data_IF_993627021566
#
_entry.id   IF_993627021566
#
_cell.length_a   1.000
_cell.length_b   1.000
_cell.length_c   1.000
_cell.angle_alpha   90.00
_cell.angle_beta   90.00
_cell.angle_gamma   90.00
#
_symmetry.space_group_name_H-M   'P 1'
#
loop_
_entity.id
_entity.type
_entity.pdbx_description
1 polymer ?
#
# COMPACT_ATOMS: atom_id res chain seq x y z
N UNK A 1 -11.63 -21.59 21.81
CA UNK A 1 -11.29 -19.46 21.89
C UNK A 1 -10.42 -19.51 20.81
N UNK A 2 -10.64 -19.33 19.63
CA UNK A 2 -9.70 -19.06 18.47
C UNK A 2 -9.95 -16.89 18.77
N UNK A 3 -9.51 -16.48 19.55
CA UNK A 3 -9.68 -15.05 19.24
C UNK A 3 -8.59 -14.24 18.66
N UNK A 4 -7.58 -14.73 18.54
CA UNK A 4 -6.15 -14.56 17.81
C UNK A 4 -6.03 -14.34 15.86
N UNK A 5 -7.29 -14.50 15.18
CA UNK A 5 -7.24 -14.86 13.95
C UNK A 5 -7.51 -13.38 13.68
N UNK A 6 -7.49 -12.52 14.11
CA UNK A 6 -7.60 -11.09 13.51
C UNK A 6 -6.99 -9.61 13.48
N UNK A 7 -5.67 -9.93 14.05
CA UNK A 7 -5.33 -9.09 14.54
C UNK A 7 -4.38 -7.89 12.99
N UNK A 8 -3.88 -9.18 11.74
CA UNK A 8 -2.89 -9.23 10.63
C UNK A 8 -4.01 -8.56 9.95
N UNK A 9 -5.41 -8.77 10.11
CA UNK A 9 -6.30 -8.66 9.00
C UNK A 9 -7.17 -7.14 9.31
N UNK A 10 -7.33 -6.75 10.35
CA UNK A 10 -7.35 -5.50 10.59
C UNK A 10 -6.63 -4.71 10.52
N UNK A 11 -5.44 -4.66 10.44
CA UNK A 11 -4.43 -3.76 10.99
C UNK A 11 -3.91 -4.06 9.01
N UNK A 12 -3.90 -4.56 8.46
CA UNK A 12 -3.96 -4.74 6.81
C UNK A 12 -5.23 -3.89 6.37
N UNK A 13 -6.41 -3.64 6.85
CA UNK A 13 -7.39 -2.62 6.53
C UNK A 13 -7.01 -1.10 7.27
N UNK A 14 -6.60 -1.73 8.20
CA UNK A 14 -6.24 0.26 8.82
C UNK A 14 -5.33 0.90 8.03
N UNK A 15 -4.27 0.18 7.75
CA UNK A 15 -2.90 0.75 6.64
C UNK A 15 -3.22 1.07 5.77
N UNK A 16 -4.15 -0.30 4.94
CA UNK A 16 -4.30 0.30 3.34
C UNK A 16 -5.45 1.74 3.37
N UNK A 17 -6.17 1.77 4.04
CA UNK A 17 -7.04 2.93 3.88
C UNK A 17 -6.46 3.85 4.70
N UNK A 18 -5.41 4.32 5.74
CA UNK A 18 -4.55 5.29 5.52
C UNK A 18 -3.81 5.69 4.54
N UNK A 19 -3.04 4.75 4.15
CA UNK A 19 -2.04 4.58 2.77
C UNK A 19 -2.97 5.40 1.81
N UNK A 20 -4.05 4.87 1.42
CA UNK A 20 -4.96 4.90 0.94
C UNK A 20 -5.18 6.55 0.11
N UNK A 21 -5.82 7.15 1.69
CA UNK A 21 -6.18 8.77 1.66
C UNK A 21 -5.15 9.98 1.16
N UNK A 22 -3.50 8.79 1.34
CA UNK A 22 -2.56 9.90 1.19
C UNK A 22 -1.94 9.69 -0.40
N UNK A 23 -2.61 8.78 -0.43
CA UNK A 23 -2.18 8.15 -2.24
C UNK A 23 -2.70 9.03 -2.96
N UNK A 24 -4.04 9.43 -2.43
CA UNK A 24 -5.19 10.11 -3.62
C UNK A 24 -4.82 10.95 -3.60
N UNK A 25 -4.56 11.64 -2.24
CA UNK A 25 -4.55 12.95 -1.64
C UNK A 25 -2.94 13.60 -2.89
N UNK A 26 -2.04 12.78 -3.06
CA UNK A 26 -0.79 13.07 -3.79
C UNK A 26 -1.01 12.63 -5.06
N UNK A 27 -2.09 11.72 -5.85
CA UNK A 27 -2.32 12.10 -7.01
C UNK A 27 -3.27 12.95 -7.67
N UNK A 28 -4.28 13.30 -6.96
CA UNK A 28 -4.73 14.59 -6.79
C UNK A 28 -3.60 15.94 -6.80
N UNK A 29 -2.75 15.70 -6.37
CA UNK A 29 -1.41 17.04 -6.15
C UNK A 29 -0.58 16.86 -7.40
N UNK A 30 -0.24 15.44 -7.94
CA UNK A 30 0.41 15.31 -9.24
C UNK A 30 -0.35 15.83 -10.51
N UNK A 31 0.24 17.23 -10.91
CA UNK A 31 -0.74 17.98 -11.97
C UNK A 31 -1.27 17.14 -13.35
N UNK A 32 -2.12 16.73 -13.64
CA UNK A 32 -2.53 15.99 -14.84
C UNK A 32 -1.91 17.00 -15.78
N UNK A 33 -1.89 17.94 -15.77
CA UNK A 33 -1.07 18.66 -16.65
C UNK A 33 -0.15 18.43 -17.46
N UNK A 34 0.49 18.09 -16.67
CA UNK A 34 1.94 16.80 -16.61
C UNK A 34 2.14 15.46 -17.74
N UNK A 35 1.27 14.95 -18.22
CA UNK A 35 0.92 13.57 -18.91
C UNK A 35 1.02 12.35 -17.96
N UNK A 36 0.39 11.73 -18.21
CA UNK A 36 0.32 10.15 -18.16
C UNK A 36 1.65 9.21 -18.52
N UNK A 37 2.54 10.08 -18.52
CA UNK A 37 3.90 9.72 -18.77
C UNK A 37 4.81 9.86 -18.26
N UNK A 38 4.68 10.41 -16.77
CA UNK A 38 5.85 10.83 -16.03
C UNK A 38 6.35 9.51 -15.54
N UNK A 39 7.50 9.03 -15.60
CA UNK A 39 7.90 7.33 -15.28
C UNK A 39 7.31 7.58 -13.43
N UNK A 40 7.85 8.45 -12.33
CA UNK A 40 7.15 8.63 -11.60
C UNK A 40 5.99 7.83 -11.07
N UNK A 41 4.50 8.32 -12.02
CA UNK A 41 3.54 7.91 -11.64
C UNK A 41 3.08 6.62 -12.30
N UNK A 42 3.85 5.89 -13.15
CA UNK A 42 3.69 4.59 -13.72
C UNK A 42 4.22 3.75 -12.23
N UNK A 43 5.63 3.75 -12.03
CA UNK A 43 6.33 3.43 -10.94
C UNK A 43 4.86 3.25 -9.55
N UNK A 44 4.82 4.49 -9.50
CA UNK A 44 3.88 4.58 -8.36
C UNK A 44 2.50 3.94 -8.35
N UNK A 45 1.58 3.98 -9.45
CA UNK A 45 0.53 2.75 -9.65
C UNK A 45 0.79 1.53 -9.41
N UNK A 46 2.36 1.11 -10.24
CA UNK A 46 2.36 -0.33 -10.00
C UNK A 46 2.74 -0.32 -8.23
N UNK A 47 3.47 0.18 -7.92
CA UNK A 47 3.94 -0.04 -6.34
C UNK A 47 2.71 0.12 -5.75
N UNK A 48 1.40 0.98 -6.00
CA UNK A 48 0.55 0.74 -5.23
C UNK A 48 -0.47 -0.52 -5.84
N UNK A 49 -0.70 -1.08 -6.94
CA UNK A 49 -0.97 -2.08 -7.36
C UNK A 49 -0.39 -3.34 -6.77
N UNK A 50 1.22 -3.42 -6.19
CA UNK A 50 1.56 -4.47 -5.89
C UNK A 50 1.59 -4.33 -3.77
N UNK A 51 1.17 -3.66 -3.78
CA UNK A 51 1.03 -2.88 -2.12
C UNK A 51 -1.04 -3.55 -2.09
N UNK A 52 -1.77 -3.52 -2.53
CA UNK A 52 -3.22 -3.27 -2.57
C UNK A 52 -3.25 -5.17 -3.03
N UNK A 53 -2.42 -6.08 -3.63
CA UNK A 53 -2.35 -7.24 -3.94
C UNK A 53 -1.91 -7.94 -3.01
N UNK A 54 -0.78 -7.52 -2.36
CA UNK A 54 -0.03 -7.89 -1.24
C UNK A 54 -0.91 -7.86 0.16
N UNK A 55 -1.71 -6.47 0.42
CA UNK A 55 -2.94 -6.85 1.34
C UNK A 55 -3.70 -7.60 1.54
N UNK A 56 -4.66 -7.69 0.40
CA UNK A 56 -5.87 -8.48 -0.27
C UNK A 56 -5.08 -9.89 0.09
N UNK A 57 -3.96 -10.56 -0.58
CA UNK A 57 -3.22 -11.93 0.32
C UNK A 57 -3.07 -11.96 1.24
N UNK A 58 -2.94 -10.82 1.80
CA UNK A 58 -2.38 -11.40 3.94
C UNK A 58 -3.92 -10.99 4.36
N UNK A 59 -4.41 -10.48 3.68
CA UNK A 59 -6.14 -10.40 4.44
C UNK A 59 -7.20 -11.59 4.52
N UNK A 60 -6.70 -12.86 3.11
CA UNK A 60 -7.23 -13.96 2.31
C UNK A 60 -6.61 -14.85 3.49
N UNK A 61 -4.92 -15.00 3.72
CA UNK A 61 -4.41 -16.16 4.35
C UNK A 61 -4.37 -15.46 6.22
N UNK A 62 -5.04 -14.09 6.43
CA UNK A 62 -5.17 -13.59 7.69
C UNK A 62 -4.59 -14.62 9.03
N UNK A 63 -4.95 -15.12 10.12
CA UNK A 63 -3.77 -15.56 10.80
C UNK A 63 -2.88 -17.19 10.16
N UNK A 64 -2.92 -17.44 9.16
CA UNK A 64 -2.61 -18.63 8.70
C UNK A 64 -1.26 -18.24 7.30
N UNK A 65 -1.37 -16.45 7.97
CA UNK A 65 -0.10 -15.71 6.58
C UNK A 65 0.79 -16.10 7.13
N UNK A 66 2.02 -16.84 5.80
CA UNK A 66 3.27 -17.12 6.19
C UNK A 66 4.07 -16.05 6.37
N UNK A 67 5.47 -16.01 6.82
CA UNK A 67 6.08 -14.91 7.08
C UNK A 67 6.46 -14.07 5.78
N UNK A 68 6.70 -15.35 4.25
CA UNK A 68 7.19 -14.54 3.62
C UNK A 68 5.95 -13.73 3.19
N UNK A 69 4.38 -14.06 3.39
CA UNK A 69 3.20 -12.95 2.75
C UNK A 69 3.60 -11.51 3.34
N UNK A 70 3.51 -11.70 5.11
CA UNK A 70 4.00 -10.79 6.16
C UNK A 70 5.07 -9.97 5.55
N UNK A 71 5.90 -10.38 5.45
CA UNK A 71 7.48 -9.53 4.87
C UNK A 71 7.24 -8.84 3.51
N UNK A 72 6.14 -9.84 2.35
CA UNK A 72 6.17 -9.02 1.35
C UNK A 72 5.26 -7.79 1.45
N UNK A 73 4.18 -8.52 2.92
CA UNK A 73 3.20 -6.79 2.38
C UNK A 73 3.81 -5.11 2.94
N UNK A 74 5.11 -5.93 4.26
CA UNK A 74 5.97 -5.03 4.84
C UNK A 74 6.25 -4.39 3.74
N UNK A 75 7.27 -5.08 3.05
CA UNK A 75 8.31 -4.28 1.97
C UNK A 75 7.47 -3.65 0.99
N UNK A 76 5.75 -3.75 0.41
CA UNK A 76 5.53 -3.23 -0.59
C UNK A 76 4.72 -1.67 0.13
N UNK A 77 4.31 -1.91 1.66
CA UNK A 77 4.00 -0.83 2.61
C UNK A 77 5.05 0.12 2.63
N UNK A 78 5.93 -0.13 3.03
CA UNK A 78 7.40 0.77 2.84
C UNK A 78 7.65 1.53 1.33
N UNK A 79 7.30 0.74 0.80
CA UNK A 79 7.46 1.28 -0.84
C UNK A 79 6.58 2.59 -1.22
N UNK A 80 5.55 2.11 -1.00
CA UNK A 80 4.51 2.81 -1.25
C UNK A 80 4.58 4.40 -0.18
N UNK A 81 4.84 4.11 1.30
CA UNK A 81 5.40 5.15 2.40
C UNK A 81 5.87 5.67 1.77
N UNK A 82 7.24 5.59 0.94
CA UNK A 82 8.44 6.09 0.72
C UNK A 82 7.91 7.25 -0.42
N UNK A 83 7.42 6.53 -1.54
CA UNK A 83 6.78 7.85 -2.42
C UNK A 83 6.19 8.72 -2.36
N UNK A 84 4.87 8.08 -1.06
CA UNK A 84 3.97 9.01 -0.73
C UNK A 84 5.06 10.10 -0.04
N UNK A 85 6.11 9.75 1.00
CA UNK A 85 6.91 11.18 1.92
C UNK A 85 8.05 11.87 0.57
N UNK A 86 7.92 10.49 -0.83
CA UNK A 86 8.92 11.69 -1.36
C UNK A 86 8.31 12.75 -2.27
N UNK A 87 6.70 12.67 -2.22
CA UNK A 87 5.84 13.50 -2.87
C UNK A 87 5.81 14.97 -1.21
N UNK A 88 5.48 14.36 -0.35
CA UNK A 88 5.43 15.46 0.81
C UNK A 88 6.89 16.58 0.74
N UNK A 89 7.83 16.52 0.42
CA UNK A 89 8.95 16.88 0.33
C UNK A 89 9.45 17.93 -0.63
N UNK A 90 8.44 18.17 -1.83
CA UNK A 90 8.69 18.65 -3.21
C UNK A 90 7.83 19.90 -2.68
#
# INVERSE_FOLDING_TARGET
MGMTTNRYTQAAREDVQALKEKWDDMRQHVPSDGGDDTPDSRIADTVWQDFEAQSNTLREAGSNASDETQSAYEAARDKVARIIESDKSR
#
